data_IF_125898464608
#
_entry.id   IF_125898464608
#
_cell.length_a   1.000
_cell.length_b   1.000
_cell.length_c   1.000
_cell.angle_alpha   90.00
_cell.angle_beta   90.00
_cell.angle_gamma   90.00
#
_symmetry.space_group_name_H-M   'P 1'
#
loop_
_entity.id
_entity.type
_entity.pdbx_description
1 polymer ?
#
# COMPACT_ATOMS: atom_id res chain seq x y z
N UNK A 1 -2.39 1.86 -3.84
CA UNK A 1 -0.65 1.09 -3.66
C UNK A 1 0.57 1.96 -3.82
N UNK A 2 1.27 1.78 -2.92
CA UNK A 2 2.77 2.20 -2.64
C UNK A 2 3.51 1.85 -3.71
N UNK A 3 4.08 2.49 -4.73
CA UNK A 3 5.31 1.80 -6.17
C UNK A 3 6.36 2.31 -5.58
N UNK A 4 7.29 1.37 -5.35
CA UNK A 4 8.42 2.14 -5.32
C UNK A 4 9.26 2.45 -6.77
N UNK A 5 9.83 3.67 -6.90
CA UNK A 5 10.89 3.83 -7.70
C UNK A 5 12.23 4.63 -7.37
N UNK A 6 13.14 4.08 -6.94
CA UNK A 6 14.17 4.88 -6.67
C UNK A 6 14.30 5.18 -5.37
N UNK A 7 14.21 6.45 -4.99
CA UNK A 7 14.34 7.03 -3.42
C UNK A 7 12.83 7.61 -3.63
N UNK A 8 11.34 7.41 -4.34
CA UNK A 8 10.46 7.51 -4.05
C UNK A 8 9.20 6.35 -4.09
N UNK A 9 8.11 6.64 -3.60
CA UNK A 9 6.83 6.16 -3.88
C UNK A 9 5.97 6.77 -4.20
N UNK A 10 5.23 6.26 -5.52
CA UNK A 10 4.55 6.63 -6.23
C UNK A 10 2.94 5.94 -6.37
N UNK A 11 2.07 7.01 -6.77
CA UNK A 11 0.85 6.15 -6.29
C UNK A 11 0.65 6.75 -7.99
N UNK A 12 -0.28 6.10 -8.60
CA UNK A 12 -0.84 6.04 -10.59
C UNK A 12 -2.30 6.02 -10.32
N UNK A 13 -2.89 7.03 -11.16
CA UNK A 13 -4.51 6.95 -11.61
C UNK A 13 -5.07 7.23 -10.15
N UNK A 14 -5.95 5.81 -9.52
CA UNK A 14 -6.97 6.52 -8.74
C UNK A 14 -6.21 6.50 -7.47
N UNK A 15 -5.15 6.05 -7.34
CA UNK A 15 -4.43 6.10 -6.24
C UNK A 15 -3.75 7.46 -5.94
N UNK A 16 -3.40 7.61 -7.34
CA UNK A 16 -3.17 9.34 -7.78
C UNK A 16 -4.04 10.24 -6.96
N UNK A 17 -5.21 10.23 -7.36
CA UNK A 17 -6.67 11.18 -6.62
C UNK A 17 -6.57 10.87 -5.66
N UNK A 18 -6.75 9.83 -4.80
CA UNK A 18 -6.43 9.44 -3.19
C UNK A 18 -5.71 10.13 -2.40
N UNK A 19 -4.30 10.31 -3.17
CA UNK A 19 -2.86 10.74 -2.68
C UNK A 19 -3.17 12.42 -2.46
N UNK A 20 -3.61 12.90 -3.72
CA UNK A 20 -3.95 14.16 -4.07
C UNK A 20 -4.85 14.98 -3.04
N UNK A 21 -6.04 14.16 -2.94
CA UNK A 21 -6.90 14.73 -1.72
C UNK A 21 -6.91 14.51 -0.05
N UNK A 22 -6.42 13.53 -0.39
CA UNK A 22 -6.04 13.11 1.60
C UNK A 22 -4.93 13.29 2.23
N UNK A 23 -3.68 13.12 1.34
CA UNK A 23 -2.56 13.95 1.51
C UNK A 23 -2.05 14.90 1.04
N UNK A 24 -2.71 15.53 0.22
CA UNK A 24 -2.40 17.33 -0.42
C UNK A 24 -1.42 17.01 -1.13
N UNK A 25 -0.81 16.03 -1.83
CA UNK A 25 0.52 15.36 -3.10
C UNK A 25 0.24 16.40 -4.23
N UNK A 26 1.04 16.83 -4.60
CA UNK A 26 0.56 17.75 -5.91
C UNK A 26 0.76 16.68 -7.19
N UNK A 27 -0.35 16.95 -7.86
CA UNK A 27 -1.02 16.14 -9.18
C UNK A 27 -0.20 16.21 -10.06
N UNK A 28 0.61 15.13 -10.66
CA UNK A 28 1.25 15.28 -11.99
C UNK A 28 1.23 14.48 -13.12
N UNK A 29 0.98 15.04 -14.28
CA UNK A 29 0.91 14.01 -15.66
C UNK A 29 1.89 14.25 -16.39
N UNK A 30 3.13 14.08 -15.99
CA UNK A 30 4.12 13.98 -16.67
C UNK A 30 5.20 12.29 -16.64
N UNK A 31 4.90 11.69 -16.37
CA UNK A 31 5.02 10.30 -16.02
C UNK A 31 5.33 9.54 -17.04
N UNK A 32 6.36 8.22 -16.85
CA UNK A 32 5.68 7.10 -17.24
C UNK A 32 4.60 6.45 -17.77
N UNK A 33 4.24 6.68 -19.26
CA UNK A 33 3.10 6.80 -19.75
C UNK A 33 1.53 7.28 -19.62
N UNK A 34 1.80 9.10 -19.22
CA UNK A 34 1.28 10.26 -19.32
C UNK A 34 0.03 9.70 -18.35
N UNK A 35 0.37 9.25 -17.03
CA UNK A 35 -0.62 8.90 -15.96
C UNK A 35 -0.64 9.76 -15.12
N UNK A 36 -1.75 10.02 -14.45
CA UNK A 36 -1.77 10.70 -13.32
C UNK A 36 -0.79 10.24 -11.98
N UNK A 37 -0.30 11.21 -11.58
CA UNK A 37 0.60 10.88 -10.16
C UNK A 37 1.24 11.70 -9.58
N UNK A 38 1.13 10.97 -8.26
CA UNK A 38 1.79 11.38 -7.30
C UNK A 38 3.18 11.29 -6.45
N UNK A 39 3.53 11.69 -5.53
CA UNK A 39 4.96 10.47 -5.11
C UNK A 39 5.31 11.78 -4.01
N UNK A 40 5.92 10.82 -2.78
CA UNK A 40 6.60 10.98 -1.54
C UNK A 40 8.36 10.21 -1.39
N UNK A 41 9.36 10.88 -1.11
CA UNK A 41 10.96 10.36 -0.48
C UNK A 41 10.44 9.23 0.38
N UNK A 42 11.16 8.22 0.25
CA UNK A 42 11.38 7.66 1.12
C UNK A 42 10.79 6.85 2.52
N UNK A 43 11.83 8.26 2.95
CA UNK A 43 11.66 8.72 4.41
C UNK A 43 10.21 9.10 4.69
N UNK A 44 9.63 9.71 4.24
CA UNK A 44 8.47 9.89 4.24
C UNK A 44 7.04 9.17 4.00
N UNK A 45 6.83 7.69 3.93
CA UNK A 45 6.31 7.16 3.33
C UNK A 45 5.62 6.54 4.87
N UNK A 46 5.63 6.08 5.82
CA UNK A 46 5.64 5.69 6.94
C UNK A 46 4.62 6.73 7.33
N UNK A 47 4.54 8.05 7.84
CA UNK A 47 3.68 8.81 8.19
C UNK A 47 2.84 9.09 7.00
N UNK A 48 3.05 8.35 5.39
CA UNK A 48 1.45 8.69 4.87
C UNK A 48 0.86 7.79 4.95
N UNK A 49 1.39 6.27 4.85
CA UNK A 49 0.45 5.20 5.62
C UNK A 49 -0.20 5.33 6.37
N UNK A 50 0.28 5.66 7.46
CA UNK A 50 -0.15 5.80 9.23
C UNK A 50 -1.72 6.71 8.49
N UNK A 51 -1.50 7.84 7.74
CA UNK A 51 -2.61 8.79 7.91
C UNK A 51 -3.34 8.09 6.88
N UNK A 52 -3.43 7.31 6.51
CA UNK A 52 -4.07 6.41 4.90
C UNK A 52 -5.00 5.09 5.70
N UNK A 53 -4.21 4.43 6.28
CA UNK A 53 -4.85 3.65 7.42
C UNK A 53 -5.70 3.70 8.52
N UNK A 54 -5.14 5.12 9.23
CA UNK A 54 -6.25 5.55 9.74
C UNK A 54 -7.58 6.26 9.68
N UNK A 55 -7.74 6.11 8.05
CA UNK A 55 -8.67 6.88 7.71
C UNK A 55 -9.83 5.57 6.55
N UNK A 56 -8.89 4.27 7.01
CA UNK A 56 -9.77 3.31 6.79
C UNK A 56 -9.66 2.67 5.61
N UNK A 57 -8.18 3.06 4.75
CA UNK A 57 -7.93 2.73 3.54
C UNK A 57 -6.82 1.65 3.76
N UNK A 58 -6.68 1.05 2.78
CA UNK A 58 -6.06 -0.58 2.80
C UNK A 58 -4.70 -0.40 2.15
N UNK A 59 -3.36 -0.80 2.66
CA UNK A 59 -2.63 0.12 2.22
C UNK A 59 -1.42 -0.88 1.50
N UNK A 60 -0.91 -1.16 0.10
CA UNK A 60 -0.03 -2.05 -0.28
C UNK A 60 1.43 -1.33 -0.30
N UNK A 61 2.19 -2.10 -0.02
CA UNK A 61 4.10 -1.55 -0.27
C UNK A 61 4.20 -2.62 -1.09
N UNK A 62 5.09 -1.70 -2.65
CA UNK A 62 5.93 -2.83 -3.07
C UNK A 62 7.03 -2.47 -3.38
N UNK A 63 7.97 -3.19 -3.12
CA UNK A 63 9.71 -2.56 -2.88
C UNK A 63 10.09 -3.34 -3.76
N UNK A 64 11.48 -2.79 -4.77
CA UNK A 64 12.48 -3.31 -5.51
C UNK A 64 13.36 -4.30 -4.94
N UNK A 65 13.34 -5.04 -5.46
CA UNK A 65 14.20 -6.63 -4.96
C UNK A 65 15.76 -6.54 -5.04
N UNK A 66 16.15 -5.95 -6.03
CA UNK A 66 17.62 -5.12 -6.46
C UNK A 66 17.54 -3.50 -6.59
N UNK A 67 18.45 -2.88 -6.20
CA UNK A 67 19.05 -1.79 -6.47
C UNK A 67 19.48 -1.31 -8.14
N UNK A 68 18.92 -0.24 -8.28
CA UNK A 68 19.82 0.38 -9.56
C UNK A 68 20.79 0.14 -9.96
N UNK A 69 22.01 -0.30 -8.95
CA UNK A 69 23.42 -0.69 -9.54
C UNK A 69 23.56 -2.06 -9.98
N UNK A 70 22.60 -2.76 -9.21
CA UNK A 70 22.35 -4.16 -9.39
C UNK A 70 21.58 -4.66 -10.84
N UNK A 71 20.68 -3.45 -10.83
CA UNK A 71 19.91 -3.65 -12.29
C UNK A 71 20.93 -3.04 -13.45
N UNK A 72 21.65 -2.07 -13.13
CA UNK A 72 22.26 -1.65 -14.67
C UNK A 72 23.75 -2.46 -14.57
N UNK A 73 23.92 -3.61 -14.07
CA UNK A 73 25.17 -4.38 -14.30
C UNK A 73 24.22 -5.55 -14.88
N UNK A 74 23.28 -5.68 -15.16
CA UNK A 74 22.67 -6.73 -15.61
C UNK A 74 22.13 -6.37 -17.35
N UNK A 75 22.11 -4.67 -17.29
CA UNK A 75 21.63 -3.98 -18.75
C UNK A 75 21.16 -2.90 -18.21
N UNK A 76 21.23 -1.87 -19.76
CA UNK A 76 21.22 -0.49 -19.16
C UNK A 76 19.94 -0.45 -18.69
N UNK A 77 18.72 -1.30 -19.41
CA UNK A 77 17.16 -0.95 -20.08
C UNK A 77 16.54 -2.07 -18.83
N UNK A 78 17.26 -2.99 -17.83
CA UNK A 78 16.63 -3.96 -17.57
C UNK A 78 15.82 -3.57 -16.42
N UNK A 79 14.44 -4.21 -16.58
CA UNK A 79 13.24 -4.17 -15.88
C UNK A 79 13.81 -4.68 -13.87
N UNK A 80 13.75 -3.60 -12.98
CA UNK A 80 13.66 -3.63 -11.77
C UNK A 80 12.51 -4.76 -11.30
N UNK A 81 12.82 -6.06 -11.14
CA UNK A 81 11.69 -6.86 -10.36
C UNK A 81 11.15 -6.38 -8.93
N UNK A 82 9.54 -6.29 -8.63
CA UNK A 82 8.83 -5.63 -7.51
C UNK A 82 8.30 -6.62 -7.05
N UNK A 83 8.01 -6.69 -5.62
CA UNK A 83 7.20 -7.26 -4.61
C UNK A 83 6.22 -6.52 -3.91
N UNK A 84 4.93 -6.87 -3.83
CA UNK A 84 4.41 -6.92 -2.47
C UNK A 84 4.91 -7.27 -1.26
N UNK A 85 5.18 -6.08 -0.92
CA UNK A 85 5.98 -6.81 0.57
C UNK A 85 5.29 -6.65 1.70
N UNK A 86 4.47 -5.86 2.07
CA UNK A 86 3.91 -5.90 3.06
C UNK A 86 1.90 -5.07 2.53
N UNK A 87 1.24 -5.42 3.44
CA UNK A 87 -0.32 -4.55 3.06
C UNK A 87 -0.88 -4.72 4.26
N UNK A 88 -0.97 -3.42 4.52
CA UNK A 88 -2.01 -3.14 6.02
C UNK A 88 -3.54 -2.01 6.01
N UNK A 89 -4.28 -2.54 7.06
CA UNK A 89 -5.85 -2.38 7.09
C UNK A 89 -5.43 -1.95 8.74
N UNK A 90 -6.67 -0.94 8.90
CA UNK A 90 -6.63 -0.70 10.22
C UNK A 90 -6.79 -1.67 11.36
N UNK A 91 -7.29 -3.00 11.23
CA UNK A 91 -6.91 -3.88 12.26
C UNK A 91 -5.74 -4.19 12.00
N UNK A 92 -5.09 -4.39 10.84
CA UNK A 92 -3.65 -5.09 10.91
C UNK A 92 -2.06 -4.30 10.95
N UNK A 93 -2.08 -3.34 11.50
CA UNK A 93 -1.39 -2.46 12.18
C UNK A 93 -0.41 -3.00 13.30
N UNK A 94 0.54 -4.05 13.48
CA UNK A 94 1.59 -3.99 13.73
C UNK A 94 3.09 -2.93 14.64
N UNK A 95 2.95 -2.07 14.17
CA UNK A 95 4.38 -0.97 14.05
C UNK A 95 3.22 0.42 14.34
N UNK A 96 3.56 1.14 15.46
CA UNK A 96 3.40 2.29 15.81
C UNK A 96 2.64 2.52 16.75
N UNK A 97 1.98 3.57 17.02
CA UNK A 97 1.11 3.83 18.22
C UNK A 97 -0.51 3.13 17.66
N UNK A 98 -0.51 1.99 18.78
CA UNK A 98 -2.43 1.60 17.99
C UNK A 98 -3.05 1.88 19.34
N UNK A 99 -2.99 3.21 20.12
CA UNK A 99 -3.31 3.67 20.99
C UNK A 99 -3.69 2.78 22.09
N UNK A 100 -4.16 3.70 23.07
CA UNK A 100 -4.70 2.24 24.44
C UNK A 100 -6.01 1.26 24.41
N UNK A 101 -6.48 1.61 22.74
CA UNK A 101 -7.93 0.55 23.19
C UNK A 101 -7.31 -0.48 22.06
N UNK A 102 -7.99 -1.57 22.45
CA UNK A 102 -7.68 -3.10 21.76
C UNK A 102 -8.52 -2.73 20.20
N UNK A 103 -7.51 -3.33 19.55
CA UNK A 103 -7.94 -3.07 17.96
C UNK A 103 -8.13 -4.63 17.78
N UNK A 104 -9.24 -4.83 17.07
CA UNK A 104 -9.88 -6.38 16.58
C UNK A 104 -9.89 -6.51 15.42
N UNK A 105 -9.83 -7.83 15.07
CA UNK A 105 -10.04 -8.48 13.39
C UNK A 105 -10.96 -9.76 13.76
N UNK A 106 -11.88 -9.39 13.01
CA UNK A 106 -13.49 -10.72 13.61
C UNK A 106 -13.22 -11.61 12.67
N UNK A 107 -13.94 -12.77 12.52
CA UNK A 107 -13.84 -13.35 11.47
C UNK A 107 -14.91 -14.23 11.80
N UNK A 108 -15.85 -14.89 11.18
CA UNK A 108 -17.49 -14.74 11.35
C UNK A 108 -18.03 -15.92 10.53
N UNK A 109 -18.23 -17.32 11.30
CA UNK A 109 -18.44 -18.35 10.45
C UNK A 109 -20.07 -18.73 10.77
N UNK A 110 -21.01 -18.59 9.50
CA UNK A 110 -22.04 -19.03 9.96
C UNK A 110 -22.54 -20.46 9.85
N UNK A 111 -23.06 -21.73 10.41
CA UNK A 111 -23.49 -22.73 10.29
C UNK A 111 -25.04 -22.84 10.76
N UNK A 112 -25.80 -23.61 9.69
CA UNK A 112 -26.90 -24.12 9.23
C UNK A 112 -27.04 -25.64 9.90
N UNK A 113 -27.53 -25.73 11.08
CA UNK A 113 -27.73 -27.25 11.72
C UNK A 113 -29.25 -27.45 11.29
N UNK A 114 -29.41 -28.73 9.98
CA UNK A 114 -30.93 -29.28 10.52
C UNK A 114 -30.89 -30.29 11.17
N UNK A 115 -32.51 -29.14 12.16
CA UNK A 115 -32.50 -30.37 13.22
C UNK A 115 -33.26 -31.47 12.39
N UNK A 116 -32.61 -32.68 13.02
CA UNK A 116 -33.03 -34.20 12.67
C UNK A 116 -34.56 -34.21 13.32
N UNK A 117 -35.70 -34.30 12.68
CA UNK A 117 -37.07 -34.66 13.22
C UNK A 117 -37.15 -36.36 13.21
N UNK A 118 -36.68 -36.16 14.82
CA UNK A 118 -36.81 -37.58 14.90
C UNK A 118 -38.87 -38.13 14.55
N UNK A 119 -38.82 -39.10 13.63
CA UNK A 119 -40.41 -39.34 12.71
C UNK A 119 -40.74 -41.01 14.10
#
# INVERSE_FOLDING_TARGET
>A
LFFKVGKFYELYELDAELGHKELDWKMTMSGVGKCRQVGISESGIDEAVQKLVARGYKVGRVEQLETSDQAKARGANTIIPRKLVQVLTPSTASEGNIGPDAVHLLAIKEIKTELEKCS
#
